data_IF_439850745945
#
_entry.id   IF_439850745945
#
_cell.length_a   1.000
_cell.length_b   1.000
_cell.length_c   1.000
_cell.angle_alpha   90.00
_cell.angle_beta   90.00
_cell.angle_gamma   90.00
#
_symmetry.space_group_name_H-M   'P 1'
#
loop_
_entity.id
_entity.type
_entity.pdbx_description
1 polymer ?
#
# COMPACT_ATOMS: atom_id res chain seq x y z
N UNK A 1 21.85 8.27 -5.46
CA UNK A 1 22.82 10.07 -4.73
C UNK A 1 23.34 9.14 -3.41
N UNK A 2 24.24 9.78 -2.73
CA UNK A 2 24.97 9.44 -1.56
C UNK A 2 23.54 10.09 -0.32
N UNK A 3 23.21 9.31 0.45
CA UNK A 3 22.14 9.76 1.33
C UNK A 3 22.81 10.70 2.27
N UNK A 4 22.26 12.08 2.25
CA UNK A 4 22.15 13.43 2.81
C UNK A 4 21.86 13.88 4.38
N UNK A 5 20.93 12.99 4.81
CA UNK A 5 20.18 13.19 6.36
C UNK A 5 20.00 11.57 6.42
N UNK A 6 20.25 11.10 8.28
CA UNK A 6 19.76 10.34 8.72
C UNK A 6 18.27 10.61 9.17
N UNK A 7 17.70 11.41 9.31
CA UNK A 7 16.38 11.52 10.27
C UNK A 7 15.53 12.22 8.86
N UNK A 8 14.42 10.77 9.13
CA UNK A 8 13.17 10.36 8.65
C UNK A 8 12.02 10.55 9.01
N UNK A 9 11.11 11.28 8.71
CA UNK A 9 9.75 11.53 8.39
C UNK A 9 8.73 10.55 7.69
N UNK A 10 8.03 9.58 8.47
CA UNK A 10 7.21 9.09 7.23
C UNK A 10 5.55 9.95 7.44
N UNK A 11 5.27 10.01 6.43
CA UNK A 11 3.51 10.33 6.57
C UNK A 11 2.54 9.17 6.35
N UNK A 12 1.66 9.91 7.66
CA UNK A 12 0.45 9.29 7.73
C UNK A 12 -0.21 7.90 6.33
N UNK A 13 -0.18 9.23 5.09
CA UNK A 13 -0.40 8.12 3.84
C UNK A 13 -0.17 6.95 3.25
N UNK A 14 1.80 6.99 3.50
CA UNK A 14 2.50 5.72 3.48
C UNK A 14 1.46 4.54 4.50
N UNK A 15 1.38 4.46 5.59
CA UNK A 15 1.12 3.79 6.51
C UNK A 15 -0.21 3.32 6.02
N UNK A 16 -0.90 3.74 5.62
CA UNK A 16 -2.66 3.54 5.15
C UNK A 16 -2.12 2.91 3.50
N UNK A 17 -1.24 2.74 3.00
CA UNK A 17 -1.05 2.42 1.35
C UNK A 17 -0.63 1.36 1.87
N UNK A 18 0.65 1.48 2.80
CA UNK A 18 1.11 -0.37 3.35
C UNK A 18 0.12 -1.31 4.05
N UNK A 19 -1.14 -0.91 3.62
CA UNK A 19 -2.25 -1.71 4.14
C UNK A 19 -2.35 -1.99 6.12
N UNK A 20 -1.67 -1.13 6.59
CA UNK A 20 -1.19 -0.65 8.48
C UNK A 20 -0.55 -2.50 8.25
N UNK A 21 0.05 -2.68 7.54
CA UNK A 21 0.82 -4.12 7.94
C UNK A 21 2.30 -3.56 8.36
N UNK A 22 2.38 -3.16 9.92
CA UNK A 22 3.57 -3.04 10.76
C UNK A 22 4.76 -4.43 10.56
N UNK A 23 4.51 -5.10 9.84
CA UNK A 23 5.07 -6.84 9.54
C UNK A 23 5.62 -6.52 7.98
N UNK A 24 5.03 -6.27 7.43
CA UNK A 24 5.87 -5.49 5.95
C UNK A 24 7.29 -6.00 5.98
N UNK A 25 8.30 -6.33 5.10
CA UNK A 25 9.02 -6.13 5.10
C UNK A 25 10.08 -4.94 4.90
N UNK A 26 9.74 -4.24 4.37
CA UNK A 26 9.85 -2.94 4.28
C UNK A 26 9.90 -2.01 5.94
N UNK A 27 8.94 -2.23 6.37
CA UNK A 27 8.61 -1.86 7.60
C UNK A 27 9.76 -2.53 8.76
N UNK A 28 9.62 -3.76 8.60
CA UNK A 28 10.58 -4.79 9.44
C UNK A 28 11.97 -4.34 8.61
N UNK A 29 12.33 -3.93 7.67
CA UNK A 29 13.62 -3.35 7.56
C UNK A 29 14.32 -2.03 8.28
N UNK A 30 12.86 -0.73 7.82
CA UNK A 30 13.27 0.39 8.31
C UNK A 30 12.87 0.32 9.69
N UNK A 31 12.43 -0.79 10.46
CA UNK A 31 12.68 -0.53 11.75
C UNK A 31 14.11 -0.86 12.50
N UNK A 32 14.47 -2.35 11.89
CA UNK A 32 15.35 -2.76 12.40
C UNK A 32 16.61 -1.82 11.86
N UNK A 33 17.02 -0.78 11.10
CA UNK A 33 18.14 -0.14 10.73
C UNK A 33 17.63 1.72 11.80
N UNK A 34 16.61 1.63 11.86
CA UNK A 34 16.13 2.44 13.27
C UNK A 34 16.51 2.11 14.77
N UNK A 35 16.53 0.98 14.59
CA UNK A 35 16.67 0.05 15.87
C UNK A 35 18.18 0.43 16.41
N UNK A 36 19.03 -0.31 15.26
CA UNK A 36 20.59 -0.16 14.99
C UNK A 36 21.02 1.82 15.53
N UNK A 37 20.05 2.69 14.75
CA UNK A 37 20.71 4.23 14.98
C UNK A 37 21.13 4.53 13.78
N UNK A 38 21.29 3.97 12.86
CA UNK A 38 21.52 4.32 11.29
C UNK A 38 21.00 5.06 10.32
N UNK A 39 19.18 5.02 10.47
CA UNK A 39 18.03 6.15 10.70
C UNK A 39 17.64 6.99 11.76
N UNK A 40 17.63 7.88 11.84
CA UNK A 40 16.53 8.50 13.32
C UNK A 40 14.80 8.46 12.74
N UNK A 41 14.15 7.62 12.73
CA UNK A 41 12.91 8.51 12.52
C UNK A 41 12.36 9.09 13.73
N UNK A 42 11.53 10.21 13.27
CA UNK A 42 11.05 11.31 13.96
C UNK A 42 9.52 10.96 13.24
N UNK A 43 8.42 11.34 14.20
CA UNK A 43 7.33 11.30 14.43
C UNK A 43 6.50 12.22 14.99
N UNK A 44 5.04 12.58 14.73
CA UNK A 44 4.34 13.84 15.60
C UNK A 44 3.31 13.01 16.43
N UNK A 45 2.94 13.57 17.37
CA UNK A 45 1.62 13.13 18.55
C UNK A 45 0.39 13.17 17.50
N UNK A 46 0.38 14.04 16.39
CA UNK A 46 -0.84 14.24 15.27
C UNK A 46 -0.49 13.04 14.47
N UNK A 47 1.05 12.86 14.11
CA UNK A 47 0.65 11.24 13.22
C UNK A 47 0.11 10.06 13.61
N UNK A 48 0.68 9.88 14.92
CA UNK A 48 0.16 8.96 15.77
C UNK A 48 -1.40 8.21 15.98
N UNK A 49 -1.62 9.52 16.50
CA UNK A 49 -2.92 9.35 16.70
C UNK A 49 -4.12 9.46 15.34
N UNK A 50 -3.44 9.78 14.04
CA UNK A 50 -4.41 9.52 13.00
C UNK A 50 -4.12 8.21 12.38
N UNK A 51 -2.64 7.21 12.64
CA UNK A 51 -2.53 6.21 12.19
C UNK A 51 -3.10 5.29 13.27
N UNK A 52 -3.38 5.63 14.63
CA UNK A 52 -4.00 4.74 15.75
C UNK A 52 -6.07 4.72 15.06
N UNK A 53 -6.14 5.68 14.51
CA UNK A 53 -7.27 5.84 14.32
C UNK A 53 -7.65 5.23 12.91
N UNK A 54 -6.69 5.31 12.15
CA UNK A 54 -6.92 4.98 10.56
C UNK A 54 -6.95 2.88 11.34
N UNK A 55 -5.80 2.60 12.19
CA UNK A 55 -6.33 1.37 12.36
C UNK A 55 -7.26 0.74 12.67
N UNK A 56 -8.22 1.66 13.79
CA UNK A 56 -9.24 1.21 14.35
C UNK A 56 -10.25 1.46 13.09
N UNK A 57 -10.75 2.29 12.57
CA UNK A 57 -11.39 2.46 11.33
C UNK A 57 -11.35 1.29 10.23
N UNK A 58 -10.00 0.79 9.94
CA UNK A 58 -9.88 -0.52 9.12
C UNK A 58 -10.61 -1.79 9.66
N UNK A 59 -10.01 -2.20 10.91
CA UNK A 59 -10.41 -3.11 11.91
C UNK A 59 -11.77 -2.90 11.82
N UNK A 60 -12.61 -1.90 12.35
CA UNK A 60 -14.46 -2.12 12.71
C UNK A 60 -15.14 -2.01 11.06
N UNK A 61 -14.39 -1.82 9.73
CA UNK A 61 -14.72 -2.27 8.31
C UNK A 61 -14.48 -3.81 8.10
N UNK A 62 -13.34 -4.01 8.22
CA UNK A 62 -13.51 -5.64 8.68
C UNK A 62 -14.21 -6.65 9.13
N UNK A 63 -14.28 -6.24 9.96
CA UNK A 63 -15.52 -6.62 11.29
C UNK A 63 -16.88 -6.80 10.88
N UNK A 64 -16.95 -5.55 10.29
CA UNK A 64 -18.03 -5.30 9.71
C UNK A 64 -18.59 -6.55 8.68
N UNK A 65 -17.39 -6.49 7.92
CA UNK A 65 -17.94 -7.19 6.54
C UNK A 65 -17.88 -8.81 6.98
N UNK A 66 -16.81 -9.22 8.25
CA UNK A 66 -16.98 -10.61 8.79
C UNK A 66 -18.69 -10.94 9.18
N UNK A 67 -19.29 -9.58 9.96
CA UNK A 67 -20.49 -9.87 10.31
C UNK A 67 -21.25 -10.12 9.47
N UNK A 68 -21.58 -9.37 7.93
CA UNK A 68 -22.26 -9.61 7.02
C UNK A 68 -22.06 -11.03 6.48
N UNK A 69 -20.58 -11.46 6.59
CA UNK A 69 -20.69 -13.28 5.67
C UNK A 69 -21.51 -13.90 6.76
N UNK A 70 -21.22 -13.63 8.53
CA UNK A 70 -22.01 -14.36 9.40
C UNK A 70 -23.27 -14.65 8.78
N UNK A 71 -24.05 -13.51 8.44
CA UNK A 71 -25.26 -13.53 8.43
C UNK A 71 -25.60 -13.94 7.08
N UNK A 72 -25.23 -14.10 6.01
CA UNK A 72 -25.24 -14.88 5.26
C UNK A 72 -25.40 -16.31 4.92
N UNK A 73 -24.37 -16.93 6.13
CA UNK A 73 -23.86 -18.17 6.24
C UNK A 73 -24.29 -18.90 7.12
N UNK A 74 -25.33 -18.48 7.72
CA UNK A 74 -26.09 -19.28 9.22
C UNK A 74 -25.88 -20.57 9.06
N UNK A 75 -26.30 -20.97 8.21
CA UNK A 75 -26.13 -22.83 7.47
C UNK A 75 -24.69 -23.54 8.28
N UNK A 76 -23.81 -22.62 7.99
CA UNK A 76 -22.55 -22.96 8.49
C UNK A 76 -22.63 -23.04 9.88
N UNK A 77 -22.84 -22.42 10.74
CA UNK A 77 -22.97 -21.80 12.19
C UNK A 77 -22.98 -23.69 12.82
N UNK A 78 -23.80 -24.93 12.00
CA UNK A 78 -23.55 -26.11 13.03
C UNK A 78 -22.70 -26.80 12.08
N UNK A 79 -21.57 -26.48 11.67
CA UNK A 79 -20.72 -27.35 10.93
C UNK A 79 -20.29 -27.93 12.31
N UNK A 80 -19.74 -29.11 12.05
CA UNK A 80 -18.43 -30.20 13.10
C UNK A 80 -17.27 -29.96 12.64
N UNK A 81 -17.10 -28.98 11.48
CA UNK A 81 -15.66 -28.41 11.35
C UNK A 81 -15.25 -27.31 11.84
N UNK A 82 -13.77 -27.50 12.61
CA UNK A 82 -13.12 -26.57 13.61
C UNK A 82 -13.38 -25.30 12.49
N UNK A 83 -12.74 -25.15 11.46
CA UNK A 83 -12.24 -24.08 10.77
C UNK A 83 -13.50 -23.48 10.65
N UNK A 84 -14.38 -23.94 10.38
CA UNK A 84 -15.46 -23.36 10.09
C UNK A 84 -16.25 -23.06 11.50
N UNK A 85 -16.69 -23.65 12.73
CA UNK A 85 -16.95 -23.02 13.88
C UNK A 85 -15.88 -22.00 14.09
N UNK A 86 -14.75 -21.86 14.34
CA UNK A 86 -14.44 -20.92 14.36
C UNK A 86 -14.59 -19.43 13.91
N UNK A 87 -14.91 -19.40 12.42
CA UNK A 87 -15.47 -18.30 11.66
C UNK A 87 -16.78 -17.81 12.54
N UNK A 88 -17.52 -18.29 12.74
CA UNK A 88 -18.64 -17.70 13.74
C UNK A 88 -18.52 -17.13 15.16
N UNK A 89 -16.93 -17.39 16.01
CA UNK A 89 -16.94 -17.07 17.11
C UNK A 89 -16.77 -15.46 17.35
N UNK A 90 -17.78 -15.02 17.78
CA UNK A 90 -17.70 -13.94 18.94
C UNK A 90 -16.23 -13.17 18.61
N UNK A 91 -16.35 -12.24 18.06
CA UNK A 91 -15.05 -11.39 17.91
C UNK A 91 -14.76 -10.33 18.99
N UNK A 92 -13.87 -10.22 19.99
CA UNK A 92 -14.17 -8.76 20.81
C UNK A 92 -12.91 -7.74 20.29
N UNK A 93 -13.99 -6.33 19.49
CA UNK A 93 -13.02 -6.23 18.37
C UNK A 93 -12.62 -5.35 19.25
N UNK A 94 -12.40 -5.03 20.48
CA UNK A 94 -11.59 -3.81 21.65
C UNK A 94 -10.71 -4.71 21.21
N UNK A 95 -10.31 -6.16 22.31
CA UNK A 95 -9.10 -6.61 21.99
C UNK A 95 -8.25 -6.96 20.72
N UNK A 96 -8.99 -6.60 19.33
CA UNK A 96 -8.42 -6.76 18.40
C UNK A 96 -7.87 -5.45 18.00
N UNK A 97 -8.33 -4.52 18.21
CA UNK A 97 -8.23 -3.14 18.24
C UNK A 97 -6.58 -2.78 19.22
N UNK A 98 -6.93 -2.85 20.11
CA UNK A 98 -5.56 -3.11 20.99
C UNK A 98 -4.56 -3.65 21.02
N UNK A 99 -4.69 -4.82 20.21
CA UNK A 99 -3.26 -5.88 19.74
C UNK A 99 -2.85 -5.10 18.32
N UNK A 100 -3.74 -4.12 17.47
CA UNK A 100 -3.46 -4.08 16.15
C UNK A 100 -2.66 -2.25 16.73
N UNK A 101 -3.16 -1.86 17.72
CA UNK A 101 -2.64 -0.78 18.03
C UNK A 101 -1.13 -1.22 19.05
N UNK A 102 -1.03 -2.05 19.39
CA UNK A 102 -0.08 -2.45 20.08
C UNK A 102 1.41 -2.58 19.21
N UNK A 103 0.66 -3.63 17.93
CA UNK A 103 1.76 -3.92 17.36
C UNK A 103 2.55 -2.24 16.80
N UNK A 104 1.42 -1.33 16.43
CA UNK A 104 1.78 0.07 16.06
C UNK A 104 3.10 0.58 16.99
N UNK A 105 2.55 0.31 18.49
CA UNK A 105 3.08 1.23 19.42
C UNK A 105 4.64 0.35 19.28
N UNK A 106 4.71 -1.19 19.29
CA UNK A 106 6.06 -1.92 19.32
C UNK A 106 6.70 -1.56 18.08
N UNK A 107 6.22 -1.07 17.26
CA UNK A 107 6.89 -0.49 15.68
C UNK A 107 8.06 0.75 16.44
N UNK A 108 7.14 1.66 17.07
CA UNK A 108 7.38 3.07 17.40
C UNK A 108 8.65 2.62 18.34
N UNK A 109 8.42 2.09 19.43
CA UNK A 109 9.12 1.43 20.17
C UNK A 109 11.11 0.99 20.00
N UNK A 110 10.82 -0.31 18.93
CA UNK A 110 11.84 -0.96 18.46
C UNK A 110 12.48 0.07 17.07
N UNK A 111 11.79 0.89 16.31
CA UNK A 111 12.48 1.70 15.74
C UNK A 111 13.09 3.53 16.61
N UNK A 112 13.01 3.29 18.04
CA UNK A 112 13.53 4.27 18.56
C UNK A 112 13.29 5.45 17.85
N UNK A 113 11.59 5.69 18.10
CA UNK A 113 10.79 6.41 17.36
C UNK A 113 10.99 7.40 18.15
N UNK A 114 11.41 8.71 17.81
CA UNK A 114 11.06 10.22 18.18
C UNK A 114 9.71 10.87 18.17
N UNK A 115 9.27 10.65 19.29
CA UNK A 115 7.69 11.16 18.81
C UNK A 115 7.60 12.77 19.34
N UNK A 116 7.28 14.04 18.55
CA UNK A 116 7.38 15.10 18.75
C UNK A 116 5.98 16.27 18.72
N UNK A 117 5.86 16.71 20.00
CA UNK A 117 4.48 17.17 20.19
C UNK A 117 4.61 18.66 19.82
N UNK A 118 3.66 19.28 19.73
CA UNK A 118 2.89 21.02 19.26
C UNK A 118 3.57 21.95 20.37
N UNK A 119 4.06 21.69 21.30
CA UNK A 119 4.77 22.63 22.84
C UNK A 119 5.24 23.72 21.92
N UNK A 120 6.14 23.78 20.89
CA UNK A 120 7.09 24.50 19.75
C UNK A 120 6.81 25.19 18.72
N UNK A 121 5.11 24.48 18.38
CA UNK A 121 4.61 25.23 16.75
C UNK A 121 4.13 26.48 17.36
N UNK A 122 4.59 27.52 16.52
CA UNK A 122 3.57 28.77 16.64
C UNK A 122 2.43 28.59 16.01
N UNK A 123 1.01 28.84 16.53
CA UNK A 123 -0.13 28.81 16.25
C UNK A 123 -0.43 30.01 14.91
N UNK A 124 0.13 31.03 15.10
CA UNK A 124 0.03 32.25 14.39
C UNK A 124 0.49 32.02 12.97
N UNK A 125 1.64 31.31 12.92
CA UNK A 125 2.13 30.55 11.65
C UNK A 125 1.21 29.83 10.75
N UNK A 126 0.97 28.86 11.44
CA UNK A 126 -0.32 28.25 10.79
C UNK A 126 -1.52 28.56 10.01
N UNK A 127 -1.86 29.89 11.16
CA UNK A 127 -2.82 30.43 10.95
C UNK A 127 -2.45 31.53 9.35
N UNK A 128 -1.20 32.17 9.47
CA UNK A 128 -0.72 33.10 7.92
C UNK A 128 -0.96 31.84 6.93
N UNK A 129 -0.05 30.71 7.06
CA UNK A 129 0.03 30.13 6.26
C UNK A 129 -1.42 29.61 5.71
N UNK A 130 -1.95 29.33 6.04
CA UNK A 130 -3.71 29.16 5.68
C UNK A 130 -4.43 29.78 4.82
N UNK A 131 -4.26 31.19 5.67
CA UNK A 131 -4.63 32.78 4.94
C UNK A 131 -3.84 32.99 3.76
N UNK A 132 -2.53 33.04 3.91
CA UNK A 132 -1.96 33.37 2.44
C UNK A 132 -2.00 32.03 1.60
N UNK A 133 -2.32 30.91 1.43
CA UNK A 133 -2.64 29.46 1.20
C UNK A 133 -1.36 29.13 0.68
N UNK A 134 -0.03 29.43 2.13
CA UNK A 134 1.01 28.64 1.69
C UNK A 134 1.09 27.52 2.13
N UNK A 135 2.05 26.38 1.17
CA UNK A 135 2.03 25.16 1.35
C UNK A 135 1.66 24.41 3.44
N UNK A 136 1.22 23.28 3.25
CA UNK A 136 0.24 22.62 2.55
C UNK A 136 -1.17 23.20 2.24
N UNK A 137 -1.12 24.58 2.81
CA UNK A 137 -2.90 24.85 1.78
C UNK A 137 -3.11 25.37 1.08
N UNK A 138 -2.70 24.75 -0.18
CA UNK A 138 -2.18 25.47 -1.92
C UNK A 138 -3.71 24.89 -2.32
N UNK A 139 -4.16 25.89 -2.71
CA UNK A 139 -5.57 25.63 -3.79
C UNK A 139 -6.78 25.70 -3.59
N UNK A 140 -7.32 26.48 -2.24
CA UNK A 140 -8.14 26.91 -1.49
C UNK A 140 -8.82 26.73 -0.64
N UNK A 141 -9.77 25.78 -0.08
CA UNK A 141 -11.19 25.53 1.09
C UNK A 141 -9.97 24.50 1.53
N UNK A 142 -9.03 24.16 1.60
CA UNK A 142 -8.05 22.89 2.48
C UNK A 142 -7.82 22.70 3.45
N UNK A 143 -9.43 23.24 4.59
CA UNK A 143 -9.60 23.00 5.73
C UNK A 143 -9.06 21.47 6.29
N UNK A 144 -8.84 20.18 5.94
CA UNK A 144 -8.58 18.97 5.86
C UNK A 144 -6.86 18.96 6.10
N UNK A 145 -6.17 19.91 5.85
CA UNK A 145 -4.49 19.80 5.83
C UNK A 145 -3.81 20.63 7.10
N UNK A 146 -4.76 21.27 7.68
CA UNK A 146 -4.47 21.52 8.98
C UNK A 146 -3.24 20.45 10.14
N UNK A 147 -3.70 19.41 10.23
CA UNK A 147 -2.95 18.29 10.70
C UNK A 147 -1.91 17.97 9.85
N UNK A 148 -1.56 18.27 8.88
CA UNK A 148 -0.18 18.35 8.64
C UNK A 148 0.58 19.42 8.07
N UNK A 149 0.06 21.03 7.87
CA UNK A 149 0.53 22.16 8.74
C UNK A 149 1.42 22.11 10.08
N UNK A 150 0.33 21.43 10.82
CA UNK A 150 0.88 21.15 12.68
C UNK A 150 1.96 20.38 12.94
N UNK A 151 2.31 19.15 11.71
CA UNK A 151 3.02 17.81 11.65
C UNK A 151 4.68 18.48 11.08
N UNK A 152 3.89 19.22 10.38
CA UNK A 152 5.56 19.82 9.30
C UNK A 152 6.28 20.88 10.36
N UNK A 153 5.07 21.95 10.46
CA UNK A 153 6.28 22.72 12.01
C UNK A 153 6.52 22.26 13.14
N UNK A 154 6.21 21.15 13.22
CA UNK A 154 6.42 20.06 14.43
C UNK A 154 7.78 19.34 14.31
N UNK A 155 8.02 19.24 13.00
CA UNK A 155 9.34 18.04 12.64
C UNK A 155 10.25 19.58 12.80
N UNK A 156 9.37 20.67 11.95
CA UNK A 156 10.86 21.71 11.45
C UNK A 156 11.50 22.09 13.36
N UNK A 157 10.77 22.50 13.71
CA UNK A 157 11.07 22.81 15.14
C UNK A 157 11.83 21.55 16.33
N UNK A 158 11.88 20.48 15.46
CA UNK A 158 12.51 19.70 16.63
C UNK A 158 14.06 19.78 15.51
N UNK A 159 14.19 19.87 14.62
CA UNK A 159 15.29 19.76 13.91
C UNK A 159 16.27 21.21 13.95
N UNK A 160 17.53 20.64 14.64
CA UNK A 160 18.69 22.13 14.84
C UNK A 160 18.46 22.84 13.36
N UNK A 161 19.26 23.52 13.46
CA UNK A 161 19.77 25.18 12.73
C UNK A 161 20.55 24.36 11.20
N UNK A 162 20.76 23.30 10.66
CA UNK A 162 21.44 22.58 10.03
C UNK A 162 20.82 21.01 9.92
N UNK A 163 20.15 20.63 10.64
CA UNK A 163 19.63 19.39 10.24
C UNK A 163 18.58 19.37 9.11
N UNK A 164 19.01 18.43 8.21
CA UNK A 164 17.57 18.05 7.01
C UNK A 164 17.30 16.65 7.86
N UNK A 165 15.67 16.45 6.43
CA UNK A 165 14.97 15.62 7.25
C UNK A 165 14.60 14.98 5.71
N UNK A 166 14.37 13.85 5.96
CA UNK A 166 13.65 12.79 4.67
C UNK A 166 12.41 13.35 4.70
N UNK A 167 11.05 13.43 4.20
CA UNK A 167 10.02 13.46 4.33
C UNK A 167 9.31 12.18 2.99
N UNK A 168 8.84 10.77 3.48
CA UNK A 168 8.58 9.92 2.56
C UNK A 168 7.73 10.20 2.47
N UNK A 169 6.90 10.97 1.41
CA UNK A 169 5.12 11.17 0.91
C UNK A 169 5.28 11.11 -0.50
N UNK A 170 4.34 10.67 -1.10
CA UNK A 170 3.46 11.11 -2.43
C UNK A 170 2.32 11.99 -2.08
N UNK A 171 1.82 12.41 -1.05
CA UNK A 171 1.06 13.38 -1.13
C UNK A 171 1.81 15.15 -1.81
N UNK A 172 0.93 15.53 -2.34
CA UNK A 172 1.35 16.88 -2.87
C UNK A 172 1.43 18.24 -2.77
N UNK A 173 0.64 18.06 -1.76
CA UNK A 173 0.94 19.72 -0.66
C UNK A 173 1.92 19.10 0.46
N UNK A 174 2.23 17.69 0.83
CA UNK A 174 3.83 18.02 1.45
C UNK A 174 4.86 17.87 0.50
N UNK A 175 4.58 17.53 -0.81
CA UNK A 175 5.83 17.77 -2.00
C UNK A 175 6.19 19.70 -1.88
N UNK A 176 5.09 20.19 -2.32
CA UNK A 176 5.20 21.59 -2.47
C UNK A 176 6.12 22.12 -0.60
N UNK A 177 5.70 21.18 0.17
CA UNK A 177 6.13 22.19 1.60
C UNK A 177 7.69 21.53 1.43
N UNK A 178 7.90 20.99 1.00
CA UNK A 178 9.51 20.32 0.60
C UNK A 178 9.93 20.75 -0.23
N UNK A 179 9.72 21.64 -1.75
CA UNK A 179 10.21 22.39 -2.42
C UNK A 179 10.14 23.71 -2.27
N UNK A 180 9.36 24.05 -1.02
CA UNK A 180 9.30 25.70 -0.66
C UNK A 180 10.64 25.57 0.98
N UNK A 181 10.71 24.45 1.41
CA UNK A 181 11.77 24.28 2.84
C UNK A 181 12.84 23.48 2.23
N UNK A 182 14.08 24.21 2.09
CA UNK A 182 15.49 22.87 1.22
C UNK A 182 15.47 21.70 2.73
N UNK A 183 15.14 22.55 3.76
CA UNK A 183 15.55 20.83 4.83
C UNK A 183 15.07 19.71 4.76
N UNK A 184 13.81 19.81 3.90
CA UNK A 184 12.84 18.86 3.82
C UNK A 184 13.20 18.54 2.47
N UNK A 185 13.43 17.00 2.32
CA UNK A 185 13.81 16.28 1.29
C UNK A 185 13.15 15.31 1.25
N UNK A 186 12.07 15.60 -0.27
CA UNK A 186 11.36 14.90 -0.66
C UNK A 186 12.00 13.52 -1.28
N UNK A 187 11.01 12.54 -0.56
CA UNK A 187 11.45 11.07 -0.93
C UNK A 187 9.54 10.45 -1.27
N UNK A 188 9.63 9.86 -2.80
CA UNK A 188 8.51 8.91 -3.06
C UNK A 188 7.93 8.53 -1.83
N UNK A 189 8.78 7.18 -1.44
CA UNK A 189 8.39 5.69 -0.57
C UNK A 189 9.75 5.78 -0.12
N UNK A 190 8.81 4.77 1.29
CA UNK A 190 9.87 4.14 2.03
C UNK A 190 11.17 3.40 1.45
N UNK A 191 10.61 2.52 0.20
CA UNK A 191 11.40 1.44 -0.60
C UNK A 191 12.58 2.52 -1.02
N UNK A 192 12.80 3.16 -1.71
CA UNK A 192 13.82 4.22 -2.42
C UNK A 192 14.19 4.75 -1.14
N UNK A 193 14.01 4.85 -0.08
CA UNK A 193 14.59 5.61 0.76
C UNK A 193 16.08 4.79 1.68
N UNK A 194 15.03 3.16 1.72
CA UNK A 194 15.83 2.42 1.95
C UNK A 194 17.09 1.82 0.59
N UNK A 195 17.04 1.92 -0.49
CA UNK A 195 17.50 2.01 -1.68
C UNK A 195 18.50 2.62 -1.65
N UNK A 196 18.22 4.17 -1.46
CA UNK A 196 19.27 5.17 -0.93
C UNK A 196 20.11 4.91 0.17
N UNK A 197 20.06 4.48 1.01
CA UNK A 197 20.51 3.68 2.27
C UNK A 197 21.36 2.86 2.02
N UNK A 198 20.83 1.73 1.32
CA UNK A 198 21.44 0.48 1.01
C UNK A 198 22.51 0.80 -0.33
N UNK A 199 22.44 1.53 -1.07
CA UNK A 199 23.62 1.82 -2.02
C UNK A 199 25.11 2.36 -1.42
N UNK A 200 25.25 1.95 -0.24
CA UNK A 200 26.75 2.51 0.55
C UNK A 200 27.37 1.27 -0.11
N UNK A 201 26.67 -0.22 -0.06
CA UNK A 201 27.34 -1.26 -0.49
C UNK A 201 27.38 -1.33 -2.08
N UNK A 202 28.13 -0.65 -3.19
CA UNK A 202 27.69 0.30 -4.21
C UNK A 202 28.28 -0.81 -5.28
N UNK A 203 29.09 -2.30 -4.67
CA UNK A 203 29.37 -3.04 -5.45
C UNK A 203 28.35 -4.62 -5.39
N UNK A 204 28.02 -4.71 -4.40
CA UNK A 204 27.03 -5.68 -4.12
C UNK A 204 25.26 -4.86 -4.79
N UNK A 205 25.14 -3.95 -4.33
CA UNK A 205 23.86 -3.26 -5.22
C UNK A 205 23.68 -2.92 -6.52
N UNK A 206 25.24 -2.77 -6.86
CA UNK A 206 25.09 -2.60 -8.52
C UNK A 206 25.36 -4.18 -9.06
N UNK A 207 25.85 -5.39 -8.79
CA UNK A 207 25.48 -6.73 -9.46
C UNK A 207 24.30 -6.91 -9.17
N UNK A 208 23.54 -6.51 -8.16
CA UNK A 208 21.99 -7.13 -7.96
C UNK A 208 21.33 -6.22 -8.69
N UNK A 209 21.36 -4.67 -9.34
CA UNK A 209 20.57 -4.01 -10.02
C UNK A 209 20.79 -4.90 -11.21
N UNK A 210 22.25 -4.26 -11.74
CA UNK A 210 22.30 -4.80 -13.12
C UNK A 210 21.66 -6.74 -13.68
N UNK A 211 21.83 -7.69 -12.47
CA UNK A 211 21.66 -9.00 -12.77
C UNK A 211 19.82 -8.48 -12.93
N UNK A 212 18.96 -8.21 -12.31
CA UNK A 212 17.78 -7.85 -12.84
C UNK A 212 17.48 -7.11 -13.75
N UNK A 213 17.92 -5.91 -14.21
CA UNK A 213 17.60 -5.72 -15.55
C UNK A 213 18.03 -7.07 -16.72
N UNK A 214 19.21 -7.54 -16.27
CA UNK A 214 19.61 -8.82 -17.45
C UNK A 214 18.46 -9.96 -17.34
N UNK A 215 17.47 -10.03 -16.38
CA UNK A 215 16.56 -11.02 -16.29
C UNK A 215 15.01 -10.20 -15.99
N UNK A 216 15.03 -8.97 -16.68
CA UNK A 216 13.65 -8.19 -16.48
C UNK A 216 12.49 -8.79 -17.37
N UNK A 217 12.58 -9.11 -18.20
CA UNK A 217 11.88 -10.37 -19.07
C UNK A 217 11.09 -11.15 -18.55
N UNK A 218 12.36 -12.62 -17.48
CA UNK A 218 11.92 -13.34 -16.86
C UNK A 218 11.23 -12.95 -16.00
N UNK A 219 11.53 -12.16 -15.09
CA UNK A 219 10.32 -11.46 -14.07
C UNK A 219 9.40 -11.40 -14.62
N UNK A 220 9.21 -10.59 -15.12
CA UNK A 220 7.89 -9.82 -16.31
C UNK A 220 6.83 -10.80 -16.60
N UNK A 221 7.62 -12.11 -17.17
CA UNK A 221 6.82 -13.64 -17.57
C UNK A 221 6.66 -14.05 -15.71
N UNK A 222 7.11 -14.08 -15.01
CA UNK A 222 6.52 -14.82 -13.78
C UNK A 222 5.64 -14.02 -12.76
N UNK A 223 6.08 -12.51 -12.77
CA UNK A 223 5.07 -11.83 -12.41
C UNK A 223 3.94 -11.61 -13.25
N UNK A 224 3.57 -12.05 -14.25
CA UNK A 224 2.61 -12.10 -15.01
C UNK A 224 1.26 -13.35 -15.39
N UNK A 225 2.41 -14.48 -14.98
CA UNK A 225 1.97 -15.90 -14.28
C UNK A 225 0.74 -16.23 -12.63
N UNK A 226 1.81 -15.30 -12.17
CA UNK A 226 1.31 -15.61 -10.95
C UNK A 226 -0.22 -14.37 -10.66
N UNK A 227 -0.30 -13.31 -11.52
CA UNK A 227 -1.63 -12.42 -11.63
C UNK A 227 -2.37 -12.86 -12.80
N UNK A 228 -1.94 -14.10 -13.69
CA UNK A 228 -3.36 -14.58 -14.72
C UNK A 228 -3.93 -16.11 -13.58
N UNK A 229 -2.56 -16.65 -12.68
CA UNK A 229 -3.36 -17.73 -11.91
C UNK A 229 -4.06 -17.40 -10.84
N UNK A 230 -4.12 -15.92 -10.24
CA UNK A 230 -4.99 -15.93 -9.26
C UNK A 230 -6.62 -15.44 -9.48
N UNK A 231 -7.35 -16.10 -8.44
CA UNK A 231 -8.85 -15.54 -8.56
C UNK A 231 -9.16 -14.35 -8.78
N UNK A 232 -10.16 -14.51 -10.18
CA UNK A 232 -10.73 -13.45 -10.28
C UNK A 232 -12.07 -13.25 -10.75
N UNK A 233 -13.13 -12.25 -9.91
CA UNK A 233 -14.25 -12.30 -10.17
C UNK A 233 -14.65 -10.87 -10.22
N UNK A 234 -16.45 -10.58 -11.00
CA UNK A 234 -16.83 -9.78 -10.94
C UNK A 234 -17.49 -9.15 -9.65
N UNK A 235 -17.81 -7.70 -8.85
CA UNK A 235 -18.30 -7.00 -8.31
C UNK A 235 -18.81 -6.05 -8.70
N UNK A 236 -19.80 -6.13 -9.62
CA UNK A 236 -20.54 -4.78 -10.39
C UNK A 236 -22.03 -5.08 -9.55
N UNK A 237 -22.96 -4.63 -10.36
CA UNK A 237 -24.30 -4.28 -10.26
C UNK A 237 -25.11 -5.24 -11.30
N UNK A 238 -24.52 -5.70 -12.14
CA UNK A 238 -24.79 -6.82 -13.19
C UNK A 238 -24.94 -8.13 -12.39
N UNK A 239 -25.86 -8.38 -11.73
CA UNK A 239 -26.26 -9.27 -10.90
C UNK A 239 -26.42 -10.39 -11.58
N UNK A 240 -25.38 -11.85 -11.07
CA UNK A 240 -25.22 -13.64 -11.92
C UNK A 240 -24.40 -13.14 -12.88
N UNK A 241 -23.32 -11.85 -13.03
CA UNK A 241 -22.25 -11.67 -14.10
C UNK A 241 -20.82 -12.20 -13.58
N UNK A 242 -20.45 -13.17 -13.82
CA UNK A 242 -18.91 -13.78 -13.96
C UNK A 242 -17.84 -13.36 -14.83
N UNK A 243 -16.62 -13.81 -13.96
CA UNK A 243 -15.68 -13.36 -15.30
C UNK A 243 -15.19 -14.68 -15.99
N UNK A 244 -15.19 -14.76 -17.21
CA UNK A 244 -14.98 -15.66 -18.22
C UNK A 244 -13.45 -16.13 -18.40
N UNK A 245 -12.71 -15.20 -18.36
CA UNK A 245 -11.20 -14.72 -18.64
C UNK A 245 -11.10 -13.34 -18.62
N UNK A 246 -9.83 -13.83 -17.91
CA UNK A 246 -8.94 -12.64 -17.19
C UNK A 246 -7.27 -13.01 -17.95
N UNK A 247 -6.74 -11.80 -18.81
CA UNK A 247 -5.32 -11.77 -18.95
C UNK A 247 -4.68 -10.42 -18.84
N UNK A 248 -3.13 -10.66 -19.05
CA UNK A 248 -2.39 -9.73 -18.68
C UNK A 248 -1.83 -9.55 -20.10
N UNK A 249 -1.90 -8.17 -20.75
CA UNK A 249 -1.60 -8.14 -22.26
C UNK A 249 -0.59 -7.47 -21.90
N UNK A 250 0.21 -6.55 -20.38
CA UNK A 250 1.46 -6.14 -20.63
C UNK A 250 1.94 -5.88 -18.99
N UNK A 251 3.00 -6.01 -18.73
CA UNK A 251 3.65 -6.01 -17.49
C UNK A 251 4.71 -4.81 -17.92
N UNK A 252 4.47 -3.80 -16.94
CA UNK A 252 4.95 -2.27 -17.25
C UNK A 252 6.22 -2.52 -16.83
N UNK A 253 7.34 -1.54 -17.05
CA UNK A 253 8.42 -1.19 -16.27
C UNK A 253 8.40 -1.04 -14.77
N UNK A 254 9.55 -1.55 -14.45
CA UNK A 254 9.31 -1.57 -12.99
C UNK A 254 11.12 -0.96 -12.13
N UNK A 255 10.95 0.13 -11.63
CA UNK A 255 12.40 0.23 -10.82
C UNK A 255 12.69 -0.28 -9.44
N UNK A 256 13.77 -1.38 -9.46
CA UNK A 256 13.61 -2.22 -8.19
C UNK A 256 14.60 -1.19 -7.19
N UNK A 257 13.77 -0.77 -5.16
CA UNK A 257 14.33 -0.72 -4.75
C UNK A 257 14.93 -1.77 -3.63
N UNK A 258 16.18 -1.75 -2.96
CA UNK A 258 16.70 -2.09 -2.80
C UNK A 258 16.27 -2.00 -0.79
N UNK A 259 15.53 -2.73 -0.11
CA UNK A 259 14.90 -2.62 0.77
C UNK A 259 16.29 -3.04 1.85
N UNK A 260 16.55 -4.19 1.70
CA UNK A 260 17.25 -4.93 2.69
C UNK A 260 18.55 -5.82 1.83
N UNK A 261 19.89 -5.74 2.36
CA UNK A 261 20.95 -6.13 1.97
C UNK A 261 21.99 -6.65 2.98
N UNK A 262 22.46 -8.03 2.95
CA UNK A 262 23.20 -8.46 3.59
C UNK A 262 24.41 -9.81 2.81
N UNK A 263 25.29 -10.37 3.56
CA UNK A 263 26.34 -11.08 2.92
C UNK A 263 25.63 -12.24 2.38
N UNK A 264 24.20 -12.79 2.02
CA UNK A 264 23.68 -14.13 1.67
C UNK A 264 22.86 -13.56 1.34
N UNK A 265 21.71 -12.30 1.17
CA UNK A 265 20.35 -12.07 1.01
C UNK A 265 20.17 -10.43 0.57
N UNK A 266 19.37 -11.00 -0.34
CA UNK A 266 18.74 -9.32 -0.75
C UNK A 266 17.37 -9.37 -0.56
N UNK A 267 16.88 -8.17 -0.50
CA UNK A 267 15.27 -8.25 -0.59
C UNK A 267 14.79 -7.01 -1.26
N UNK A 268 14.16 -7.05 -2.44
CA UNK A 268 14.04 -5.63 -3.03
C UNK A 268 12.18 -5.73 -3.42
N UNK A 269 11.98 -4.31 -3.64
CA UNK A 269 10.56 -3.99 -3.88
C UNK A 269 10.55 -3.16 -4.80
N UNK A 270 9.44 -3.68 -5.65
CA UNK A 270 9.13 -3.02 -6.99
C UNK A 270 7.82 -2.91 -7.13
N UNK A 271 7.35 -1.48 -7.40
CA UNK A 271 5.91 -0.77 -7.76
C UNK A 271 5.88 -0.95 -9.05
N UNK A 272 4.22 -1.55 -10.26
CA UNK A 272 4.31 -1.88 -11.45
C UNK A 272 3.12 -2.12 -11.64
N UNK A 273 2.80 -1.12 -13.08
CA UNK A 273 1.41 -0.88 -14.06
C UNK A 273 1.20 -1.99 -14.74
N UNK A 274 0.41 -3.38 -14.49
CA UNK A 274 -0.27 -4.21 -15.47
C UNK A 274 -0.84 -3.89 -16.30
N UNK A 275 -1.48 -3.71 -17.21
CA UNK A 275 -2.34 -3.61 -18.28
C UNK A 275 -3.26 -5.12 -18.82
N UNK A 276 -4.37 -5.30 -18.64
CA UNK A 276 -5.31 -6.34 -18.17
C UNK A 276 -6.28 -6.23 -19.50
N UNK A 277 -6.91 -7.48 -19.86
CA UNK A 277 -8.12 -7.49 -20.75
C UNK A 277 -9.15 -8.04 -19.78
N UNK A 278 -9.91 -8.10 -19.76
CA UNK A 278 -10.85 -9.16 -18.72
C UNK A 278 -12.30 -8.99 -19.31
N UNK A 279 -13.42 -10.79 -19.58
CA UNK A 279 -14.08 -10.87 -20.12
C UNK A 279 -14.90 -11.40 -19.25
N UNK A 280 -16.39 -10.93 -19.07
CA UNK A 280 -17.28 -10.95 -18.13
C UNK A 280 -18.58 -11.40 -19.04
N UNK A 281 -19.58 -12.28 -18.46
CA UNK A 281 -20.41 -12.73 -19.18
C UNK A 281 -21.06 -12.66 -18.13
N UNK A 282 -22.53 -12.23 -18.33
CA UNK A 282 -23.82 -12.31 -17.25
C UNK A 282 -25.31 -12.20 -18.20
N UNK A 283 -26.33 -12.25 -17.63
CA UNK A 283 -27.87 -12.47 -18.11
C UNK A 283 -27.77 -10.56 -18.81
N UNK A 284 -28.44 -11.01 -19.81
CA UNK A 284 -28.92 -9.84 -20.92
C UNK A 284 -30.40 -9.15 -20.27
N UNK A 285 -29.71 -8.69 -19.47
CA UNK A 285 -30.95 -7.89 -19.06
C UNK A 285 -31.33 -6.61 -20.49
N UNK A 286 -30.76 -6.17 -20.61
CA UNK A 286 -31.02 -5.09 -21.90
C UNK A 286 -32.04 -5.49 -22.76
N UNK A 287 -32.25 -6.24 -23.25
CA UNK A 287 -32.69 -7.34 -23.79
C UNK A 287 -33.76 -8.18 -22.91
N UNK A 288 -34.04 -8.71 -21.85
CA UNK A 288 -34.81 -9.08 -20.95
C UNK A 288 -35.90 -8.41 -20.81
N UNK A 289 -37.30 -9.00 -20.46
CA UNK A 289 -38.73 -9.20 -20.61
C UNK A 289 -38.71 -8.70 -18.76
N UNK A 290 -39.51 -7.71 -18.37
CA UNK A 290 -39.82 -7.32 -17.42
C UNK A 290 -41.48 -7.99 -17.47
N UNK A 291 -41.66 -9.11 -16.03
CA UNK A 291 -42.99 -9.37 -15.71
C UNK A 291 -43.19 -8.56 -14.53
N UNK A 292 -44.23 -8.02 -14.78
CA UNK A 292 -45.01 -7.39 -13.96
C UNK A 292 -45.61 -8.25 -12.38
N UNK A 293 -46.17 -9.41 -12.72
CA UNK A 293 -46.86 -10.09 -11.56
C UNK A 293 -45.51 -10.65 -10.44
N UNK A 294 -44.26 -10.78 -11.47
CA UNK A 294 -43.51 -11.21 -10.12
C UNK A 294 -42.54 -10.08 -9.86
N UNK A 295 -42.70 -9.09 -10.42
CA UNK A 295 -42.06 -7.44 -10.65
C UNK A 295 -39.95 -8.30 -10.57
N UNK A 296 -39.90 -9.10 -11.71
CA UNK A 296 -38.39 -9.58 -12.31
C UNK A 296 -38.38 -9.25 -13.63
N UNK A 297 -36.82 -8.77 -14.06
CA UNK A 297 -36.68 -9.26 -15.72
C UNK A 297 -35.73 -10.34 -15.85
N UNK A 298 -37.21 -11.36 -16.93
CA UNK A 298 -36.46 -12.80 -16.89
C UNK A 298 -35.58 -12.17 -18.50
N UNK A 299 -34.11 -12.57 -18.18
CA UNK A 299 -33.93 -13.39 -19.36
C UNK A 299 -33.43 -14.17 -19.69
N UNK A 300 -33.19 -14.41 -21.40
CA UNK A 300 -33.25 -15.62 -22.17
C UNK A 300 -31.88 -16.05 -22.85
N UNK A 301 -30.89 -15.19 -22.72
CA UNK A 301 -29.99 -15.36 -23.16
C UNK A 301 -28.72 -14.72 -22.84
N UNK A 302 -27.41 -14.80 -22.46
CA UNK A 302 -26.50 -13.93 -21.74
C UNK A 302 -25.49 -13.28 -22.75
N UNK A 303 -24.73 -12.53 -22.47
CA UNK A 303 -24.17 -11.39 -23.24
C UNK A 303 -22.96 -11.01 -22.48
N UNK A 304 -21.69 -10.96 -23.07
CA UNK A 304 -20.60 -10.48 -22.79
C UNK A 304 -19.84 -9.17 -23.07
N UNK A 305 -19.15 -8.63 -21.95
CA UNK A 305 -18.35 -7.60 -21.51
C UNK A 305 -17.29 -7.64 -21.69
N UNK A 306 -16.23 -6.78 -22.52
CA UNK A 306 -14.95 -6.84 -22.40
C UNK A 306 -14.46 -5.39 -22.08
N UNK A 307 -13.35 -5.55 -21.56
CA UNK A 307 -13.33 -4.41 -20.74
C UNK A 307 -11.59 -4.39 -20.70
N UNK A 308 -10.83 -3.47 -20.64
CA UNK A 308 -9.56 -3.20 -20.69
C UNK A 308 -8.49 -2.38 -19.68
N UNK A 309 -8.04 -2.22 -18.52
CA UNK A 309 -7.64 -1.69 -17.56
C UNK A 309 -6.52 -1.97 -17.07
N UNK A 310 -6.05 -1.16 -15.90
CA UNK A 310 -4.45 -0.91 -15.23
C UNK A 310 -5.30 -1.50 -13.73
N UNK A 311 -3.79 -1.98 -13.53
CA UNK A 311 -4.30 -1.83 -11.76
C UNK A 311 -2.31 -2.46 -11.49
N UNK A 312 -2.17 -1.64 -10.97
CA UNK A 312 -1.03 -1.47 -9.71
C UNK A 312 -0.89 -2.41 -9.06
N UNK A 313 0.24 -3.63 -8.97
CA UNK A 313 0.84 -4.26 -7.77
C UNK A 313 2.44 -4.04 -7.25
N UNK A 314 2.93 -4.05 -5.92
CA UNK A 314 3.80 -4.63 -5.53
C UNK A 314 4.50 -5.63 -5.76
N UNK A 315 5.82 -5.92 -5.81
CA UNK A 315 6.32 -6.75 -6.08
C UNK A 315 7.66 -7.16 -5.14
N UNK A 316 7.60 -8.29 -4.08
CA UNK A 316 8.95 -8.47 -3.64
C UNK A 316 9.17 -9.54 -4.46
N UNK A 317 11.27 -9.10 -4.38
CA UNK A 317 11.94 -10.56 -4.94
C UNK A 317 12.92 -10.84 -3.75
N UNK A 318 13.16 -11.65 -3.53
CA UNK A 318 14.14 -12.54 -2.07
C UNK A 318 15.01 -12.94 -3.20
N UNK A 319 16.40 -12.57 -3.17
CA UNK A 319 17.41 -13.59 -3.81
C UNK A 319 18.54 -13.55 -2.48
N UNK A 320 18.72 -14.81 -3.00
CA UNK A 320 20.08 -15.23 -2.57
C UNK A 320 21.27 -15.71 -3.14
N UNK A 321 22.88 -15.29 -2.63
CA UNK A 321 23.39 -15.09 -3.69
C UNK A 321 24.92 -15.64 -2.30
N UNK A 322 25.57 -16.45 -3.39
CA UNK A 322 27.17 -16.28 -2.47
C UNK A 322 28.04 -15.47 -3.52
N UNK A 323 29.50 -14.91 -2.06
CA UNK A 323 30.50 -14.01 -2.91
C UNK A 323 31.76 -15.28 -2.62
N UNK A 324 32.15 -15.28 -3.83
CA UNK A 324 33.44 -16.28 -3.98
C UNK A 324 34.79 -15.42 -4.52
N UNK A 325 35.84 -15.21 -4.07
CA UNK A 325 37.11 -14.18 -5.02
C UNK A 325 36.53 -12.65 -5.26
N UNK A 326 35.21 -12.39 -4.70
CA UNK A 326 34.57 -11.46 -5.20
C UNK A 326 33.56 -11.56 -6.23
N UNK A 327 33.21 -12.52 -6.95
CA UNK A 327 32.62 -12.86 -7.67
C UNK A 327 30.88 -12.98 -7.23
N UNK A 328 30.16 -12.57 -7.61
CA UNK A 328 28.71 -12.68 -7.27
C UNK A 328 28.03 -13.61 -8.29
N UNK A 329 27.08 -14.91 -7.40
CA UNK A 329 26.49 -16.06 -8.08
C UNK A 329 25.59 -15.76 -6.89
N UNK A 330 24.04 -15.38 -8.08
CA UNK A 330 22.93 -15.72 -7.32
C UNK A 330 22.40 -17.34 -7.35
N UNK A 331 22.06 -17.52 -5.64
CA UNK A 331 21.69 -18.84 -5.83
C UNK A 331 20.21 -19.28 -6.24
N UNK A 332 19.58 -18.32 -5.70
CA UNK A 332 18.03 -18.60 -5.58
C UNK A 332 17.36 -17.56 -5.78
N UNK A 333 16.29 -17.16 -6.59
CA UNK A 333 15.22 -15.97 -6.73
C UNK A 333 13.77 -16.15 -6.56
N UNK A 334 13.30 -15.85 -5.22
CA UNK A 334 12.21 -15.91 -5.44
C UNK A 334 11.13 -14.59 -6.00
N UNK A 335 10.36 -14.43 -6.30
CA UNK A 335 9.27 -13.25 -6.86
C UNK A 335 7.74 -13.95 -6.13
N UNK A 336 7.17 -12.48 -5.41
CA UNK A 336 6.30 -12.40 -4.62
C UNK A 336 5.29 -11.61 -5.22
N UNK A 337 4.10 -11.65 -5.86
CA UNK A 337 2.81 -10.09 -6.22
C UNK A 337 2.15 -10.09 -4.70
N UNK A 338 2.17 -8.84 -4.04
CA UNK A 338 1.57 -9.05 -3.17
C UNK A 338 -0.02 -9.01 -3.44
N UNK A 339 -0.83 -9.05 -2.46
CA UNK A 339 -1.71 -8.79 -2.35
C UNK A 339 -2.94 -9.93 -3.60
N UNK A 340 -2.46 -10.78 -3.70
CA UNK A 340 -3.32 -11.51 -5.33
C UNK A 340 -4.08 -12.53 -3.98
N UNK A 341 -3.81 -13.11 -2.73
CA UNK A 341 -4.93 -14.35 -2.09
C UNK A 341 -6.29 -13.49 -1.79
N UNK A 342 -6.51 -11.88 -2.13
CA UNK A 342 -7.26 -11.70 -1.79
C UNK A 342 -8.54 -11.75 -3.31
N UNK A 343 -7.82 -12.42 -4.00
CA UNK A 343 -8.37 -12.36 -5.54
C UNK A 343 -8.42 -10.59 -6.44
N UNK A 344 -8.51 -11.02 -7.83
CA UNK A 344 -8.62 -10.09 -8.33
C UNK A 344 -10.00 -8.98 -8.51
N UNK A 345 -10.21 -8.28 -7.95
CA UNK A 345 -11.62 -7.54 -8.05
C UNK A 345 -11.81 -6.63 -9.66
N UNK A 346 -12.90 -7.07 -10.41
CA UNK A 346 -13.27 -5.98 -11.42
C UNK A 346 -14.79 -5.44 -11.43
N UNK A 347 -15.07 -4.28 -12.36
CA UNK A 347 -16.50 -3.78 -11.48
C UNK A 347 -17.23 -3.68 -12.85
N UNK A 348 -17.13 -4.74 -13.92
CA UNK A 348 -17.63 -4.97 -15.31
C UNK A 348 -19.20 -5.04 -15.13
N UNK A 349 -20.03 -4.08 -15.44
CA UNK A 349 -21.23 -3.25 -15.66
C UNK A 349 -21.78 -3.94 -17.11
N UNK A 350 -23.20 -4.72 -17.25
CA UNK A 350 -23.70 -4.98 -18.77
C UNK A 350 -23.61 -3.89 -19.21
N UNK A 351 -23.99 -2.67 -18.79
CA UNK A 351 -23.99 -1.22 -19.61
C UNK A 351 -23.25 -0.08 -18.90
N UNK A 352 -22.32 0.18 -19.71
CA UNK A 352 -20.91 0.93 -19.15
C UNK A 352 -21.71 2.19 -19.21
N UNK A 353 -22.66 2.85 -19.43
CA UNK A 353 -23.53 3.96 -19.05
C UNK A 353 -24.90 3.77 -18.23
N UNK A 354 -24.88 4.31 -16.82
CA UNK A 354 -26.54 4.97 -16.62
C UNK A 354 -27.24 4.83 -17.71
N UNK A 355 -28.07 4.25 -18.32
CA UNK A 355 -29.82 4.85 -18.79
C UNK A 355 -30.65 5.05 -17.98
N UNK A 356 -30.29 6.05 -17.26
CA UNK A 356 -31.56 6.82 -16.43
C UNK A 356 -32.84 6.58 -17.53
N UNK A 357 -33.89 5.37 -17.28
CA UNK A 357 -34.68 5.32 -18.27
C UNK A 357 -36.04 4.97 -16.93
#
# INVERSE_FOLDING_TARGET
MPLQTRNVFVDTEFFVKAGLDFSSKTLESFKEICGDGELNHLTTTIVVREVKRKISEHIGDALNGVNAFRRKAKILTNSNDTGVKNLFAPFDQKEIENHAIQVFDNFLDESNTTIVDLSKVDGNEIVDMYFDQSPPFQGGKKKNEFPDAFTLLAIRSALKSREEIYVVSEDKDLITFCEENPRFLQIESLSKLLDLYNAHDEDRSKFIKDYIEDHEEEIKQNIKSQIEDADAYNSSTWEDAEVDEFTIINVGDFEPSIIHIDDENCQIVCDLEVRYRVSVTGPDYANGRYDREDDVIYTFDDTTQVEEGKLEFTVEIDLSYEVDDGEFTIQDMDIHVQGLHSGIEFSVEETPYEDYR
#
